data_IF_377556714931
#
_entry.id   IF_377556714931
#
_cell.length_a   1.000
_cell.length_b   1.000
_cell.length_c   1.000
_cell.angle_alpha   90.00
_cell.angle_beta   90.00
_cell.angle_gamma   90.00
#
_symmetry.space_group_name_H-M   'P 1'
#
loop_
_entity.id
_entity.type
_entity.pdbx_description
1 polymer ?
#
# COMPACT_ATOMS: atom_id res chain seq x y z
N UNK A 1 -31.77 -23.15 -7.92
CA UNK A 1 -31.72 -21.70 -7.66
C UNK A 1 -30.39 -21.42 -7.61
N UNK A 2 -29.17 -20.49 -7.98
CA UNK A 2 -28.19 -20.16 -7.45
C UNK A 2 -27.89 -18.98 -6.79
N UNK A 3 -27.45 -18.66 -5.08
CA UNK A 3 -27.57 -17.83 -4.74
C UNK A 3 -26.06 -17.35 -4.28
N UNK A 4 -25.50 -16.31 -4.56
CA UNK A 4 -24.55 -15.36 -4.24
C UNK A 4 -24.67 -15.07 -2.61
N UNK A 5 -24.00 -15.08 -1.82
CA UNK A 5 -23.90 -14.62 -0.43
C UNK A 5 -22.78 -13.44 -0.63
N UNK A 6 -22.91 -11.71 -1.03
CA UNK A 6 -22.49 -10.65 -1.46
C UNK A 6 -21.79 -9.59 0.01
N UNK A 7 -20.85 -9.61 0.18
CA UNK A 7 -19.95 -8.74 0.74
C UNK A 7 -20.16 -7.45 0.57
N UNK A 8 -20.65 -6.54 1.13
CA UNK A 8 -20.81 -5.08 0.95
C UNK A 8 -19.61 -4.19 2.33
N UNK A 9 -19.52 -3.15 1.87
CA UNK A 9 -18.79 -2.37 2.93
C UNK A 9 -19.06 -1.94 4.41
N UNK A 10 -20.27 -2.40 4.65
CA UNK A 10 -21.27 -2.30 5.87
C UNK A 10 -20.76 -3.13 6.72
N UNK A 11 -20.82 -3.08 8.20
CA UNK A 11 -20.34 -3.27 9.68
C UNK A 11 -21.47 -4.34 9.60
N UNK A 12 -21.61 -5.67 8.87
CA UNK A 12 -22.31 -6.50 9.24
C UNK A 12 -21.24 -7.93 9.28
N UNK A 13 -21.90 -8.81 9.72
CA UNK A 13 -21.74 -9.97 10.58
C UNK A 13 -21.45 -11.06 9.19
N UNK A 14 -22.69 -11.11 8.07
CA UNK A 14 -23.18 -11.97 7.02
C UNK A 14 -23.10 -11.19 5.82
N UNK A 15 -22.83 -11.44 4.70
CA UNK A 15 -23.00 -11.16 3.58
C UNK A 15 -24.61 -11.45 3.73
N UNK A 16 -24.96 -10.51 2.59
CA UNK A 16 -26.22 -10.25 2.02
C UNK A 16 -26.88 -11.64 0.42
N UNK A 17 -27.63 -12.19 1.05
CA UNK A 17 -28.09 -13.10 0.00
C UNK A 17 -29.05 -12.75 -1.21
N UNK A 18 -28.45 -13.10 -2.34
CA UNK A 18 -28.59 -12.42 -3.74
C UNK A 18 -29.49 -13.81 -4.93
N UNK A 19 -30.40 -13.66 -5.63
CA UNK A 19 -29.99 -14.59 -6.76
C UNK A 19 -29.67 -14.05 -7.90
N UNK A 20 -28.61 -14.91 -8.48
CA UNK A 20 -27.81 -14.68 -9.70
C UNK A 20 -28.63 -15.45 -10.40
N UNK A 21 -29.12 -14.27 -11.58
CA UNK A 21 -29.70 -14.60 -12.85
C UNK A 21 -28.99 -16.12 -14.15
N UNK A 22 -30.14 -16.43 -14.47
CA UNK A 22 -29.93 -17.55 -15.72
C UNK A 22 -28.17 -17.31 -16.27
N UNK A 23 -28.95 -16.20 -16.80
CA UNK A 23 -28.05 -15.08 -17.63
C UNK A 23 -26.96 -14.92 -17.24
N UNK A 24 -26.02 -14.72 -16.12
CA UNK A 24 -25.36 -14.51 -15.31
C UNK A 24 -24.45 -15.70 -14.19
N UNK A 25 -25.22 -16.91 -14.72
CA UNK A 25 -25.01 -18.16 -13.63
C UNK A 25 -23.61 -18.84 -14.07
N UNK A 26 -23.14 -18.85 -15.25
CA UNK A 26 -21.74 -19.44 -15.98
C UNK A 26 -20.73 -18.18 -15.31
N UNK A 27 -20.94 -17.13 -15.27
CA UNK A 27 -20.45 -15.64 -15.28
C UNK A 27 -19.55 -15.83 -13.55
N UNK A 28 -20.65 -15.25 -12.74
CA UNK A 28 -20.53 -15.27 -11.40
C UNK A 28 -20.26 -16.24 -10.45
N UNK A 29 -19.10 -16.55 -10.00
CA UNK A 29 -18.57 -17.41 -8.81
C UNK A 29 -17.85 -16.49 -7.61
N UNK A 30 -17.24 -17.49 -6.42
CA UNK A 30 -16.99 -16.77 -5.21
C UNK A 30 -15.43 -16.00 -6.14
N UNK A 31 -15.91 -14.62 -5.62
CA UNK A 31 -14.46 -13.73 -5.23
C UNK A 31 -14.90 -12.79 -6.97
N UNK A 32 -16.34 -12.81 -7.33
CA UNK A 32 -16.85 -12.22 -8.68
C UNK A 32 -17.00 -10.66 -7.85
N UNK A 33 -16.74 -9.42 -8.63
CA UNK A 33 -17.26 -8.16 -8.21
C UNK A 33 -18.81 -8.45 -8.50
N UNK A 34 -19.70 -7.85 -8.14
CA UNK A 34 -21.06 -7.57 -8.14
C UNK A 34 -22.00 -6.08 -7.95
N UNK A 35 -22.51 -5.68 -9.10
CA UNK A 35 -23.30 -4.83 -8.56
C UNK A 35 -24.93 -5.44 -8.10
N UNK A 36 -25.11 -4.77 -6.71
CA UNK A 36 -26.51 -5.12 -5.75
C UNK A 36 -27.13 -4.14 -5.72
N UNK A 37 -29.06 -3.96 -5.48
CA UNK A 37 -29.66 -2.76 -4.92
C UNK A 37 -29.50 -3.52 -3.78
N UNK A 38 -29.33 -2.67 -2.76
CA UNK A 38 -29.45 -2.26 -1.04
C UNK A 38 -30.79 -1.13 -0.91
N UNK A 39 -31.30 -1.06 -0.25
CA UNK A 39 -32.71 -0.31 0.01
C UNK A 39 -32.39 0.99 -1.13
N UNK A 40 -33.01 0.83 -2.20
CA UNK A 40 -32.92 1.65 -3.50
C UNK A 40 -31.99 2.34 -3.49
N UNK A 41 -30.76 2.27 -2.88
CA UNK A 41 -28.90 2.01 -3.62
C UNK A 41 -28.47 0.99 -4.50
N UNK A 42 -28.06 1.47 -5.49
CA UNK A 42 -26.83 0.28 -6.25
C UNK A 42 -25.35 0.39 -5.46
N UNK A 43 -25.23 -0.71 -5.05
CA UNK A 43 -23.17 -0.60 -4.73
C UNK A 43 -22.92 -1.92 -5.04
N UNK A 44 -21.34 -1.98 -4.76
CA UNK A 44 -20.60 -2.90 -5.67
C UNK A 44 -20.07 -3.83 -4.21
N UNK A 45 -20.48 -5.19 -4.11
CA UNK A 45 -20.01 -5.64 -3.48
C UNK A 45 -18.75 -6.73 -4.45
N UNK A 46 -18.32 -8.04 -3.08
CA UNK A 46 -18.03 -9.05 -3.84
C UNK A 46 -18.50 -10.25 -3.21
N UNK A 47 -18.70 -11.67 -4.53
CA UNK A 47 -19.51 -12.76 -4.38
C UNK A 47 -17.90 -13.82 -2.93
N UNK A 48 -18.52 -13.52 -1.84
CA UNK A 48 -18.02 -14.76 -0.60
C UNK A 48 -17.94 -16.34 -1.01
N UNK A 49 -19.34 -16.58 -1.24
CA UNK A 49 -19.78 -17.80 -1.17
C UNK A 49 -20.81 -18.16 -2.44
N UNK A 50 -21.04 -19.36 -3.10
CA UNK A 50 -22.25 -19.23 -3.68
C UNK A 50 -22.65 -20.78 -3.27
N UNK A 51 -24.10 -20.53 -2.92
CA UNK A 51 -25.43 -21.59 -2.36
C UNK A 51 -26.57 -21.95 -3.19
N UNK A 52 -27.04 -22.82 -2.44
CA UNK A 52 -28.45 -23.31 -3.39
C UNK A 52 -29.55 -22.82 -2.38
N UNK A 53 -29.56 -22.55 -1.09
CA UNK A 53 -30.79 -22.38 -0.15
C UNK A 53 -29.83 -20.91 0.50
N UNK A 54 -31.28 -19.91 0.95
CA UNK A 54 -31.23 -19.06 1.67
C UNK A 54 -32.06 -19.19 2.91
N UNK A 55 -32.13 -18.56 4.30
CA UNK A 55 -32.60 -18.64 5.02
C UNK A 55 -33.68 -17.09 4.78
N UNK A 56 -33.49 -16.10 3.80
CA UNK A 56 -34.23 -15.16 3.32
C UNK A 56 -35.41 -15.39 2.46
N UNK A 57 -36.87 -15.42 2.91
CA UNK A 57 -37.41 -15.76 1.49
C UNK A 57 -37.97 -14.96 0.67
N UNK A 58 -37.29 -13.65 0.91
CA UNK A 58 -37.75 -12.75 -0.86
C UNK A 58 -35.97 -12.57 -0.79
N UNK A 59 -35.48 -12.71 -2.05
CA UNK A 59 -34.12 -12.29 -2.43
C UNK A 59 -34.54 -11.50 -4.07
N UNK A 60 -33.34 -10.43 -3.52
CA UNK A 60 -33.60 -9.19 -4.92
C UNK A 60 -31.83 -10.38 -5.82
N UNK A 61 -32.18 -9.71 -7.18
CA UNK A 61 -31.04 -10.86 -7.66
C UNK A 61 -30.17 -10.29 -8.17
N UNK A 62 -29.31 -10.00 -8.53
CA UNK A 62 -27.90 -8.94 -8.65
C UNK A 62 -27.52 -8.66 -10.48
N UNK A 63 -27.64 -7.19 -10.35
CA UNK A 63 -27.97 -6.10 -11.12
C UNK A 63 -26.78 -6.35 -12.69
N UNK A 64 -25.79 -6.74 -12.13
CA UNK A 64 -24.44 -7.02 -13.57
C UNK A 64 -23.13 -7.23 -12.45
N UNK A 65 -22.56 -8.14 -13.34
CA UNK A 65 -21.15 -8.63 -12.77
C UNK A 65 -20.14 -7.17 -13.26
N UNK A 66 -19.31 -7.14 -12.27
CA UNK A 66 -18.17 -5.49 -12.64
C UNK A 66 -17.40 -5.64 -13.19
N UNK A 67 -16.58 -6.78 -13.02
CA UNK A 67 -14.95 -6.59 -13.01
C UNK A 67 -15.34 -8.31 -13.72
N UNK A 68 -14.52 -8.65 -15.22
CA UNK A 68 -14.17 -9.64 -15.54
C UNK A 68 -13.29 -11.28 -14.41
N UNK A 69 -12.42 -10.19 -13.80
CA UNK A 69 -11.49 -11.01 -13.22
C UNK A 69 -12.20 -10.59 -11.69
N UNK A 70 -12.35 -11.94 -11.13
CA UNK A 70 -12.56 -12.09 -9.45
C UNK A 70 -11.20 -11.48 -8.21
N UNK A 71 -11.87 -12.09 -7.72
CA UNK A 71 -10.64 -12.59 -6.36
C UNK A 71 -10.12 -13.40 -6.51
N UNK A 72 -9.33 -13.96 -5.89
CA UNK A 72 -8.19 -15.22 -6.23
C UNK A 72 -8.84 -15.87 -4.82
N UNK A 73 -8.96 -17.29 -5.22
CA UNK A 73 -9.44 -18.12 -3.83
C UNK A 73 -8.69 -17.89 -2.28
N UNK A 74 -6.96 -17.57 -2.81
CA UNK A 74 -6.39 -17.10 -1.89
C UNK A 74 -6.44 -15.88 -0.94
N UNK A 75 -6.75 -15.33 -2.32
CA UNK A 75 -6.91 -13.92 -1.66
C UNK A 75 -8.19 -13.82 -0.23
N UNK A 76 -9.28 -14.41 -0.65
CA UNK A 76 -10.86 -14.82 0.05
C UNK A 76 -10.24 -15.67 1.28
N UNK A 77 -9.56 -16.80 1.24
CA UNK A 77 -9.05 -16.95 2.30
C UNK A 77 -8.32 -16.39 3.43
N UNK A 78 -7.55 -15.29 2.70
CA UNK A 78 -6.49 -14.12 3.70
C UNK A 78 -7.71 -13.59 4.59
N UNK A 79 -9.02 -12.98 3.30
CA UNK A 79 -10.04 -12.33 4.04
C UNK A 79 -10.61 -12.34 5.06
N UNK A 80 -11.06 -14.02 4.92
CA UNK A 80 -11.71 -15.00 6.05
C UNK A 80 -10.84 -14.97 7.38
N UNK A 81 -9.93 -15.38 7.18
CA UNK A 81 -8.33 -15.10 8.20
C UNK A 81 -8.43 -13.91 8.93
N UNK A 82 -8.42 -13.02 8.20
CA UNK A 82 -7.75 -11.48 8.53
C UNK A 82 -9.28 -10.94 9.43
N UNK A 83 -10.53 -11.60 9.12
CA UNK A 83 -11.64 -11.07 9.67
C UNK A 83 -11.69 -12.11 10.94
N UNK A 84 -11.31 -13.30 10.99
CA UNK A 84 -11.69 -14.08 12.25
C UNK A 84 -10.46 -13.48 13.30
N UNK A 85 -9.39 -13.10 12.83
CA UNK A 85 -7.89 -13.30 13.36
C UNK A 85 -8.13 -12.02 13.91
N UNK A 86 -8.51 -10.69 13.09
CA UNK A 86 -8.86 -9.25 14.21
C UNK A 86 -10.37 -8.90 14.88
N UNK A 87 -11.02 -10.00 14.91
CA UNK A 87 -12.27 -10.00 15.38
C UNK A 87 -13.40 -8.79 14.69
N UNK A 88 -13.17 -8.69 13.74
CA UNK A 88 -13.85 -7.83 12.26
C UNK A 88 -14.60 -8.62 11.46
N UNK A 89 -16.11 -7.90 10.74
CA UNK A 89 -16.59 -8.42 10.23
C UNK A 89 -16.09 -8.42 8.41
N UNK A 90 -16.19 -9.02 7.55
CA UNK A 90 -15.80 -8.85 5.92
C UNK A 90 -15.67 -7.80 5.62
N UNK A 91 -17.08 -6.95 5.84
CA UNK A 91 -17.36 -5.64 5.28
C UNK A 91 -16.77 -4.81 5.80
N UNK A 92 -16.47 -4.88 7.10
CA UNK A 92 -15.10 -3.62 7.82
C UNK A 92 -13.76 -4.33 7.01
N UNK A 93 -13.29 -4.96 6.71
CA UNK A 93 -12.52 -5.45 5.86
C UNK A 93 -12.50 -4.82 4.35
N UNK A 94 -13.50 -5.58 3.71
CA UNK A 94 -13.86 -5.09 2.05
C UNK A 94 -13.86 -3.63 2.17
N UNK A 95 -14.13 -2.56 3.29
CA UNK A 95 -13.84 -1.07 3.27
C UNK A 95 -12.68 -0.70 3.15
N UNK A 96 -11.94 -1.58 3.40
CA UNK A 96 -10.11 -1.21 3.24
C UNK A 96 -9.85 -0.78 1.86
N UNK A 97 -10.33 -2.13 0.48
CA UNK A 97 -10.37 -1.91 -0.74
C UNK A 97 -11.58 -1.76 -1.39
N UNK A 98 -12.51 -1.30 -0.86
CA UNK A 98 -14.05 -1.40 -1.33
C UNK A 98 -13.75 -0.36 -2.75
N UNK A 99 -14.58 -0.35 -3.62
CA UNK A 99 -14.42 0.49 -4.84
C UNK A 99 -16.35 1.36 -4.76
N UNK A 100 -15.74 2.02 -4.94
CA UNK A 100 -17.22 3.10 -4.89
C UNK A 100 -17.49 2.94 -6.63
N UNK A 101 -18.94 3.44 -6.93
CA UNK A 101 -19.28 3.48 -8.14
C UNK A 101 -18.13 4.52 -9.42
N UNK A 102 -17.90 3.82 -10.22
CA UNK A 102 -16.55 3.30 -11.47
C UNK A 102 -17.03 4.61 -12.58
N UNK A 103 -17.12 6.19 -11.35
CA UNK A 103 -17.18 7.57 -12.34
C UNK A 103 -15.94 7.56 -12.38
N UNK A 104 -15.09 7.14 -13.05
CA UNK A 104 -13.45 6.94 -13.54
C UNK A 104 -13.86 8.31 -14.24
N UNK A 105 -13.25 8.89 -14.24
CA UNK A 105 -13.19 10.39 -15.12
C UNK A 105 -11.39 9.94 -15.69
N UNK A 106 -11.39 9.02 -16.59
CA UNK A 106 -9.88 8.06 -16.82
C UNK A 106 -9.85 9.34 -17.87
N UNK A 107 -8.05 9.41 -17.87
CA UNK A 107 -7.45 10.28 -18.54
C UNK A 107 -7.00 9.70 -19.48
N UNK A 108 -6.31 9.89 -20.52
CA UNK A 108 -5.62 9.33 -21.80
C UNK A 108 -4.72 10.45 -22.37
N UNK A 109 -3.81 9.27 -23.15
CA UNK A 109 -2.63 10.33 -23.53
C UNK A 109 -2.92 9.64 -25.23
N UNK A 110 -2.55 9.98 -26.16
CA UNK A 110 -2.48 9.64 -27.81
C UNK A 110 -0.79 9.07 -27.67
N UNK A 111 -0.56 7.77 -28.26
CA UNK A 111 0.97 7.80 -28.13
C UNK A 111 1.25 7.47 -29.42
N UNK A 112 0.26 7.21 -30.44
CA UNK A 112 1.21 7.84 -31.72
C UNK A 112 0.84 8.86 -32.72
N UNK A 113 2.22 9.44 -33.01
CA UNK A 113 1.94 10.33 -33.63
C UNK A 113 1.42 9.89 -35.01
N UNK A 114 -0.14 10.04 -35.48
CA UNK A 114 -0.91 9.74 -36.25
C UNK A 114 -1.21 10.96 -37.48
N UNK A 115 -1.30 11.35 -38.99
CA UNK A 115 -1.94 12.60 -39.08
C UNK A 115 -3.36 12.88 -38.97
N UNK A 116 -4.22 11.64 -38.87
CA UNK A 116 -5.74 11.87 -38.80
C UNK A 116 -6.10 11.86 -37.39
N UNK A 117 -5.13 11.64 -36.02
CA UNK A 117 -5.09 11.60 -34.79
C UNK A 117 -3.94 13.05 -34.39
N UNK A 118 -3.68 13.79 -35.43
CA UNK A 118 -2.40 15.12 -34.55
C UNK A 118 -3.32 16.06 -33.60
N UNK A 119 -4.21 16.36 -33.75
CA UNK A 119 -5.16 16.99 -32.72
C UNK A 119 -5.27 16.55 -31.35
N UNK A 120 -5.72 15.17 -31.10
CA UNK A 120 -5.35 14.72 -30.00
C UNK A 120 -4.14 14.19 -29.61
N UNK A 121 -2.83 13.98 -30.47
CA UNK A 121 -1.31 14.06 -30.08
C UNK A 121 -0.90 15.33 -29.76
N UNK A 122 -1.39 16.40 -29.84
CA UNK A 122 -0.78 17.70 -29.25
C UNK A 122 -1.64 17.99 -28.27
N UNK A 123 -2.56 18.23 -28.13
CA UNK A 123 -3.75 18.69 -26.82
C UNK A 123 -2.75 17.53 -25.38
N UNK A 124 -2.59 15.66 -26.15
CA UNK A 124 -2.33 15.03 -24.91
C UNK A 124 -0.40 15.33 -24.58
N UNK A 125 -0.04 15.90 -25.14
CA UNK A 125 1.28 16.53 -25.03
C UNK A 125 1.36 17.90 -23.60
N UNK A 126 1.02 18.23 -24.10
CA UNK A 126 0.07 19.39 -23.00
C UNK A 126 -0.46 19.19 -21.62
N UNK A 127 -1.64 18.24 -21.70
CA UNK A 127 -2.29 17.69 -20.67
C UNK A 127 -2.85 16.18 -20.67
N UNK A 128 -2.88 15.07 -20.02
CA UNK A 128 -3.53 14.24 -20.19
C UNK A 128 -5.46 14.43 -20.28
N UNK A 129 -5.63 14.18 -21.38
CA UNK A 129 -6.69 13.96 -21.80
C UNK A 129 -8.05 13.15 -21.02
N UNK A 130 -9.36 14.30 -20.66
CA UNK A 130 -10.80 13.58 -20.07
C UNK A 130 -11.46 13.03 -21.60
N UNK A 131 -12.07 11.60 -21.43
CA UNK A 131 -13.15 11.23 -22.18
C UNK A 131 -13.92 12.02 -22.93
N UNK A 132 -14.34 13.62 -21.72
CA UNK A 132 -15.25 14.09 -22.72
C UNK A 132 -14.51 15.14 -23.33
N UNK A 133 -13.11 14.94 -23.35
CA UNK A 133 -12.23 16.21 -23.97
C UNK A 133 -12.51 15.54 -25.70
N UNK A 134 -11.94 14.25 -25.72
CA UNK A 134 -11.91 13.29 -26.46
C UNK A 134 -12.86 13.29 -27.42
N UNK A 135 -14.05 13.30 -26.87
CA UNK A 135 -15.12 13.17 -27.42
C UNK A 135 -15.53 14.25 -28.28
N UNK A 136 -15.14 15.40 -27.53
CA UNK A 136 -15.34 16.78 -28.93
C UNK A 136 -14.49 16.77 -29.82
N UNK A 137 -13.19 16.11 -29.92
CA UNK A 137 -12.23 15.83 -31.26
C UNK A 137 -13.00 14.71 -31.96
N UNK A 138 -12.88 13.20 -31.60
CA UNK A 138 -14.00 12.31 -31.92
C UNK A 138 -15.26 12.18 -32.51
N UNK A 139 -16.12 13.00 -31.86
CA UNK A 139 -17.31 13.17 -31.79
C UNK A 139 -18.40 11.62 -31.63
N UNK A 140 -17.69 10.46 -31.08
CA UNK A 140 -18.57 8.78 -31.09
C UNK A 140 -17.42 8.51 -30.10
N UNK A 141 -18.07 7.81 -28.99
CA UNK A 141 -17.32 6.88 -27.83
C UNK A 141 -17.18 5.42 -28.29
N UNK A 142 -17.73 5.00 -29.51
CA UNK A 142 -17.64 4.08 -29.99
C UNK A 142 -15.77 4.26 -30.92
N UNK A 143 -15.77 5.44 -31.30
CA UNK A 143 -14.41 5.41 -31.91
C UNK A 143 -13.18 6.12 -31.11
N UNK A 144 -13.80 6.05 -29.77
CA UNK A 144 -12.78 6.10 -28.74
C UNK A 144 -12.39 4.88 -28.27
N UNK A 145 -13.25 3.72 -28.22
CA UNK A 145 -13.29 2.55 -27.24
C UNK A 145 -12.42 1.57 -28.91
N UNK A 146 -12.53 2.00 -30.00
CA UNK A 146 -11.77 1.47 -31.05
C UNK A 146 -10.20 2.10 -31.00
N UNK A 147 -9.99 3.30 -30.49
CA UNK A 147 -8.83 4.01 -30.22
C UNK A 147 -8.00 3.68 -29.13
N UNK A 148 -8.73 3.06 -28.56
CA UNK A 148 -8.28 2.58 -27.21
C UNK A 148 -7.70 1.04 -27.72
N UNK A 149 -8.46 0.22 -28.36
CA UNK A 149 -7.99 -1.03 -28.72
C UNK A 149 -6.84 -1.20 -29.80
N UNK A 150 -6.82 0.04 -30.74
CA UNK A 150 -5.71 0.00 -31.69
C UNK A 150 -4.41 1.12 -30.76
N UNK A 151 -4.43 0.53 -29.28
CA UNK A 151 -3.39 1.52 -28.97
C UNK A 151 -3.16 2.81 -29.35
N UNK A 152 -4.14 3.42 -29.96
CA UNK A 152 -3.49 5.21 -30.55
C UNK A 152 -3.80 5.37 -29.29
N UNK A 153 -4.64 5.58 -28.52
CA UNK A 153 -5.10 6.11 -27.01
C UNK A 153 -4.64 5.58 -25.72
N UNK A 154 -3.99 5.22 -24.85
CA UNK A 154 -3.67 4.62 -23.53
C UNK A 154 -4.06 5.78 -22.75
N UNK A 155 -4.01 4.94 -21.35
CA UNK A 155 -4.58 5.57 -20.21
C UNK A 155 -3.04 6.34 -19.54
N UNK A 156 -3.21 7.48 -19.34
CA UNK A 156 -2.46 8.44 -18.83
C UNK A 156 -1.50 8.22 -17.43
N UNK A 157 -0.67 6.94 -18.41
CA UNK A 157 0.53 6.27 -17.39
C UNK A 157 1.48 6.21 -17.83
N UNK A 158 1.92 7.11 -19.13
CA UNK A 158 3.26 7.00 -19.81
C UNK A 158 4.44 8.12 -19.73
N UNK A 159 4.10 8.61 -18.89
CA UNK A 159 5.34 9.29 -18.61
C UNK A 159 6.45 8.94 -18.21
N UNK A 160 6.65 7.53 -17.69
CA UNK A 160 7.64 6.67 -17.55
C UNK A 160 8.16 5.49 -18.82
N UNK A 161 8.16 6.02 -19.59
CA UNK A 161 8.26 4.27 -20.74
C UNK A 161 9.59 4.12 -21.20
N UNK A 162 10.67 4.25 -20.80
CA UNK A 162 12.43 3.86 -20.36
C UNK A 162 12.46 3.73 -19.28
N UNK A 163 11.90 2.63 -18.54
CA UNK A 163 12.93 2.55 -17.32
C UNK A 163 14.35 2.60 -17.58
N UNK A 164 14.74 3.52 -16.63
CA UNK A 164 16.25 3.97 -16.26
C UNK A 164 16.64 2.61 -15.24
N UNK A 165 17.69 1.76 -15.73
CA UNK A 165 18.10 0.38 -14.83
C UNK A 165 19.50 0.93 -14.43
N UNK A 166 19.27 0.81 -13.50
CA UNK A 166 20.75 1.39 -12.27
C UNK A 166 21.40 -0.20 -12.24
N UNK A 167 22.29 -0.65 -13.21
CA UNK A 167 23.27 -0.95 -12.70
C UNK A 167 24.20 -1.19 -11.44
N UNK A 168 23.50 -1.51 -10.17
CA UNK A 168 24.17 -1.47 -9.04
C UNK A 168 25.05 -2.77 -8.56
N UNK A 169 26.01 -2.87 -8.33
CA UNK A 169 27.14 -4.25 -7.88
C UNK A 169 26.98 -3.80 -6.68
N UNK A 170 26.20 -5.41 -6.11
CA UNK A 170 26.33 -5.52 -4.85
C UNK A 170 27.77 -6.19 -4.29
N UNK A 171 27.80 -5.60 -2.59
CA UNK A 171 29.19 -6.61 -2.30
C UNK A 171 28.67 -7.97 -1.78
N UNK A 172 29.70 -8.83 -1.51
CA UNK A 172 29.62 -10.35 -0.91
C UNK A 172 28.74 -10.46 0.02
N UNK A 173 28.81 -9.62 0.56
CA UNK A 173 27.36 -10.00 1.96
C UNK A 173 26.40 -9.90 1.14
N UNK A 174 25.91 -8.66 0.55
CA UNK A 174 24.46 -8.60 -0.06
C UNK A 174 24.41 -9.49 -1.61
N UNK A 175 25.45 -9.84 -1.82
CA UNK A 175 24.96 -11.11 -3.20
C UNK A 175 25.03 -12.34 -2.26
N UNK A 176 25.11 -12.72 -1.21
CA UNK A 176 24.75 -14.01 -0.52
C UNK A 176 23.19 -13.77 0.46
N UNK A 177 22.71 -12.53 0.35
CA UNK A 177 21.41 -12.28 1.10
C UNK A 177 20.46 -12.65 -0.45
N UNK A 178 21.02 -11.70 -1.39
CA UNK A 178 20.25 -11.54 -2.79
C UNK A 178 19.63 -13.33 -3.17
N UNK A 179 21.09 -13.67 -3.14
CA UNK A 179 21.02 -15.60 -4.11
C UNK A 179 19.74 -16.22 -3.02
N UNK A 180 20.29 -16.04 -1.65
CA UNK A 180 19.44 -16.58 -0.39
C UNK A 180 18.22 -16.10 -1.04
N UNK A 181 17.43 -15.40 -1.02
CA UNK A 181 15.95 -14.75 -1.35
C UNK A 181 15.38 -15.03 -2.66
N UNK A 182 16.77 -14.71 -3.94
CA UNK A 182 16.51 -15.40 -4.89
C UNK A 182 15.72 -16.97 -5.45
N UNK A 183 16.52 -17.68 -4.50
CA UNK A 183 16.19 -19.21 -4.45
C UNK A 183 14.77 -19.86 -3.86
N UNK A 184 14.80 -18.60 -2.75
CA UNK A 184 13.39 -18.82 -2.36
C UNK A 184 11.78 -18.62 -3.62
N UNK A 185 12.32 -17.24 -4.21
CA UNK A 185 11.45 -17.09 -5.16
C UNK A 185 11.08 -18.07 -6.43
N UNK A 186 12.45 -18.93 -6.51
CA UNK A 186 12.50 -19.53 -7.73
C UNK A 186 11.11 -21.04 -7.34
N UNK A 187 11.86 -21.41 -5.91
CA UNK A 187 11.21 -22.55 -5.27
C UNK A 187 9.66 -22.59 -5.23
N UNK A 188 9.31 -20.84 -5.16
CA UNK A 188 7.65 -21.15 -5.29
C UNK A 188 6.94 -21.53 -3.87
N UNK A 189 8.13 -21.71 -2.93
CA UNK A 189 7.52 -21.96 -1.21
C UNK A 189 7.76 -21.39 -0.45
N UNK A 190 6.53 -20.65 0.79
CA UNK A 190 6.74 -19.96 1.44
C UNK A 190 7.59 -19.80 2.36
N UNK A 191 8.89 -18.45 1.94
CA UNK A 191 9.41 -18.33 3.16
C UNK A 191 10.00 -16.80 3.78
N UNK A 192 10.06 -16.95 5.14
CA UNK A 192 10.24 -15.74 5.34
C UNK A 192 11.23 -15.14 5.92
N UNK A 193 11.91 -14.14 5.16
CA UNK A 193 13.56 -13.17 5.37
C UNK A 193 13.07 -12.49 6.44
N UNK A 194 14.54 -12.14 7.13
CA UNK A 194 14.71 -11.18 8.14
C UNK A 194 15.71 -10.26 7.54
N UNK A 195 16.05 -9.32 7.01
CA UNK A 195 16.90 -8.33 5.82
C UNK A 195 17.79 -7.70 7.11
N UNK A 196 18.72 -7.67 7.93
CA UNK A 196 19.09 -6.99 8.85
C UNK A 196 20.13 -6.16 8.60
N UNK A 197 20.14 -5.18 8.36
CA UNK A 197 21.50 -4.60 8.51
C UNK A 197 21.66 -2.49 8.82
N UNK A 198 22.18 -2.24 9.33
CA UNK A 198 22.67 -0.98 10.24
C UNK A 198 22.12 0.11 8.78
N UNK A 199 21.86 1.53 8.86
CA UNK A 199 21.79 2.31 7.88
C UNK A 199 22.77 2.45 6.95
N UNK A 200 22.44 2.78 5.89
CA UNK A 200 22.96 2.69 4.51
C UNK A 200 23.88 1.66 4.30
N UNK A 201 23.78 0.70 4.71
CA UNK A 201 24.55 -0.89 3.99
C UNK A 201 23.85 -1.27 2.36
N UNK A 202 22.90 -0.63 2.04
CA UNK A 202 22.27 -1.12 0.69
C UNK A 202 21.18 -2.21 0.79
N UNK A 203 20.36 -2.34 2.14
CA UNK A 203 19.47 -3.22 2.03
C UNK A 203 18.47 -2.97 0.76
N UNK A 204 17.78 -1.79 0.82
CA UNK A 204 17.08 -1.68 -0.38
C UNK A 204 17.62 -1.48 -1.40
N UNK A 205 19.06 -1.96 -2.14
CA UNK A 205 19.62 -2.08 -3.53
C UNK A 205 19.34 -3.49 -3.90
N UNK A 206 19.53 -4.48 -3.31
CA UNK A 206 18.90 -6.31 -2.58
C UNK A 206 17.73 -6.22 -3.29
N UNK A 207 16.59 -5.18 -2.54
CA UNK A 207 15.17 -6.03 -3.18
C UNK A 207 14.91 -5.34 -3.98
N UNK A 208 15.70 -4.01 -4.87
CA UNK A 208 15.00 -3.68 -5.91
C UNK A 208 16.05 -4.42 -7.40
N UNK A 209 16.61 -5.41 -7.02
CA UNK A 209 17.71 -6.53 -8.00
C UNK A 209 16.87 -7.50 -7.95
N UNK A 210 16.23 -7.83 -6.48
CA UNK A 210 15.13 -9.00 -6.85
C UNK A 210 14.12 -8.88 -7.36
N UNK A 211 13.43 -7.36 -7.18
CA UNK A 211 12.39 -6.98 -8.31
C UNK A 211 12.74 -7.42 -9.57
N UNK A 212 13.88 -6.27 -10.37
CA UNK A 212 14.57 -6.82 -11.44
C UNK A 212 14.40 -8.71 -11.79
N UNK A 213 14.58 -9.33 -10.94
CA UNK A 213 14.99 -10.93 -10.87
C UNK A 213 13.16 -11.34 -11.30
N UNK A 214 12.55 -10.99 -10.57
CA UNK A 214 11.04 -11.66 -10.37
C UNK A 214 10.30 -10.85 -11.43
N UNK A 215 10.02 -9.65 -11.92
CA UNK A 215 9.95 -9.33 -13.08
C UNK A 215 10.10 -9.73 -14.65
N UNK A 216 11.33 -9.97 -14.87
CA UNK A 216 12.13 -10.35 -15.87
C UNK A 216 12.00 -11.79 -15.89
N UNK A 217 12.21 -12.64 -15.02
CA UNK A 217 12.33 -13.56 -15.09
C UNK A 217 10.28 -14.77 -14.47
N UNK A 218 9.63 -14.17 -14.18
CA UNK A 218 8.62 -15.20 -14.08
C UNK A 218 7.50 -14.07 -14.23
N UNK A 219 6.11 -14.22 -14.28
CA UNK A 219 5.05 -13.82 -14.49
C UNK A 219 4.29 -13.13 -12.88
N UNK A 220 4.98 -13.65 -12.04
CA UNK A 220 4.35 -13.20 -10.48
C UNK A 220 4.51 -11.38 -10.28
N UNK A 221 3.87 -11.04 -9.19
CA UNK A 221 3.78 -9.78 -8.71
C UNK A 221 4.39 -9.76 -7.69
N UNK A 222 4.97 -8.08 -7.25
CA UNK A 222 5.25 -8.06 -6.14
C UNK A 222 4.89 -6.83 -5.16
N UNK A 223 4.66 -7.70 -3.96
CA UNK A 223 4.13 -6.14 -2.63
C UNK A 223 4.84 -5.83 -2.11
N UNK A 224 5.29 -3.89 -2.26
CA UNK A 224 6.23 -3.62 -0.77
C UNK A 224 5.70 -2.59 -0.54
N UNK A 225 5.91 -2.80 1.05
CA UNK A 225 5.27 -2.38 1.84
C UNK A 225 6.44 -1.06 2.80
N UNK A 226 5.84 0.23 3.31
CA UNK A 226 6.67 1.06 3.57
C UNK A 226 5.43 1.65 4.84
N UNK A 227 6.07 2.36 5.97
CA UNK A 227 5.37 3.14 6.97
C UNK A 227 4.41 3.90 6.34
N UNK A 228 5.20 5.08 6.19
CA UNK A 228 4.54 6.23 5.87
C UNK A 228 4.53 6.27 4.49
N UNK A 229 3.09 7.36 3.99
CA UNK A 229 3.04 7.97 2.75
C UNK A 229 3.94 8.51 2.30
N UNK A 230 4.68 9.46 2.81
CA UNK A 230 6.08 10.55 2.34
C UNK A 230 7.26 9.42 1.64
N UNK A 231 7.54 8.32 2.29
CA UNK A 231 7.87 6.83 1.76
C UNK A 231 7.45 6.68 0.46
N UNK A 232 6.20 6.20 0.33
CA UNK A 232 5.49 5.26 -0.45
C UNK A 232 6.03 6.51 -1.71
N UNK A 233 5.41 7.98 -1.61
CA UNK A 233 5.67 8.78 -2.88
C UNK A 233 7.22 8.76 -3.10
N UNK A 234 8.32 8.89 -2.92
CA UNK A 234 9.73 9.33 -3.08
C UNK A 234 10.13 7.60 -3.73
N UNK A 235 9.55 6.65 -2.91
CA UNK A 235 9.89 5.27 -3.73
C UNK A 235 8.94 5.06 -5.03
N UNK A 236 7.85 5.32 -4.98
CA UNK A 236 6.92 5.34 -6.37
C UNK A 236 7.56 5.69 -7.62
N UNK A 237 8.05 7.24 -7.38
CA UNK A 237 9.01 8.13 -8.42
C UNK A 237 9.98 6.91 -8.39
N UNK A 238 11.01 6.53 -7.79
CA UNK A 238 12.07 5.76 -7.94
C UNK A 238 11.46 3.93 -9.08
N UNK A 239 10.31 3.66 -8.20
CA UNK A 239 9.92 2.71 -8.99
C UNK A 239 9.38 2.55 -10.52
N UNK A 240 8.77 3.67 -10.46
CA UNK A 240 8.19 4.04 -11.94
C UNK A 240 9.16 4.20 -12.90
N UNK A 241 10.56 5.27 -12.41
CA UNK A 241 11.87 5.21 -13.17
C UNK A 241 12.52 4.19 -13.82
N UNK A 242 12.67 3.07 -12.71
CA UNK A 242 13.05 2.11 -13.18
C UNK A 242 12.62 0.89 -13.55
N UNK A 243 11.24 0.69 -13.37
CA UNK A 243 10.39 -0.76 -14.02
C UNK A 243 9.05 0.02 -14.79
N UNK A 244 9.57 1.40 -15.00
CA UNK A 244 8.06 1.86 -15.62
C UNK A 244 6.80 1.72 -15.10
N UNK A 245 6.29 2.90 -15.63
CA UNK A 245 4.59 3.17 -14.22
C UNK A 245 3.47 2.22 -15.14
N UNK A 246 3.74 1.68 -16.45
CA UNK A 246 2.79 0.78 -16.47
C UNK A 246 2.52 -0.28 -15.28
N UNK A 247 3.29 -1.02 -15.28
CA UNK A 247 3.46 -2.42 -14.16
C UNK A 247 3.72 -1.51 -12.85
N UNK A 248 3.89 -0.21 -12.20
CA UNK A 248 3.80 -0.30 -11.24
C UNK A 248 2.53 0.27 -10.69
N UNK A 249 1.90 0.21 -9.87
CA UNK A 249 0.67 1.18 -8.70
C UNK A 249 0.96 1.85 -7.34
N UNK A 250 0.60 2.30 -6.83
CA UNK A 250 0.41 3.42 -6.00
C UNK A 250 -1.10 3.17 -4.91
N UNK A 251 -0.50 2.49 -3.71
CA UNK A 251 -1.58 2.57 -2.52
C UNK A 251 -1.61 2.90 -1.48
N UNK A 252 -2.12 3.86 -0.98
CA UNK A 252 -2.37 4.56 0.50
C UNK A 252 -3.99 5.62 0.33
N UNK A 253 -3.99 6.04 1.46
CA UNK A 253 -5.35 6.56 2.16
C UNK A 253 -5.48 7.82 1.32
N UNK A 254 -4.57 8.46 1.01
CA UNK A 254 -4.56 9.69 0.33
C UNK A 254 -5.03 9.57 -1.31
N UNK A 255 -4.52 8.65 -1.61
CA UNK A 255 -5.22 8.72 -3.28
C UNK A 255 -6.88 9.48 -3.18
N UNK A 256 -6.85 9.96 -4.63
CA UNK A 256 -8.59 10.11 -4.67
C UNK A 256 -9.05 9.30 -5.28
N UNK A 257 -10.49 8.95 -5.52
CA UNK A 257 -11.52 7.44 -5.13
C UNK A 257 -10.99 6.74 -6.88
N UNK A 258 -10.72 8.41 -7.54
CA UNK A 258 -10.52 8.14 -9.06
C UNK A 258 -9.24 7.36 -9.28
N UNK A 259 -8.28 7.74 -8.39
CA UNK A 259 -6.83 7.13 -8.30
C UNK A 259 -7.45 5.32 -7.66
N UNK A 260 -8.03 5.54 -6.55
CA UNK A 260 -8.01 4.11 -5.99
C UNK A 260 -8.29 3.04 -6.81
N UNK A 261 -9.75 3.71 -7.60
CA UNK A 261 -10.51 2.26 -8.27
C UNK A 261 -9.77 2.56 -9.71
N UNK A 262 -8.91 3.04 -10.45
CA UNK A 262 -8.05 2.87 -11.09
C UNK A 262 -7.00 1.67 -10.97
N UNK A 263 -6.30 2.09 -9.86
CA UNK A 263 -5.08 1.36 -9.54
C UNK A 263 -5.59 0.10 -8.86
N UNK A 264 -6.89 -0.62 -8.27
CA UNK A 264 -7.17 -1.54 -8.07
C UNK A 264 -8.16 -2.05 -8.69
N UNK A 265 -8.46 -2.01 -9.91
CA UNK A 265 -9.16 -2.60 -11.38
C UNK A 265 -7.52 -3.07 -12.14
N UNK A 266 -6.75 -2.08 -12.28
CA UNK A 266 -5.39 -2.37 -13.11
C UNK A 266 -4.48 -3.59 -12.16
N UNK A 267 -4.77 -3.57 -10.82
CA UNK A 267 -4.15 -4.27 -10.14
C UNK A 267 -4.93 -6.01 -9.97
N UNK A 268 -6.09 -5.57 -10.33
CA UNK A 268 -6.78 -7.24 -10.50
C UNK A 268 -6.60 -7.87 -11.57
N UNK A 269 -6.74 -6.76 -12.80
CA UNK A 269 -6.57 -7.09 -14.17
C UNK A 269 -5.14 -8.30 -14.40
N UNK A 270 -4.06 -7.57 -13.91
CA UNK A 270 -2.78 -8.05 -13.73
C UNK A 270 -2.09 -7.25 -14.26
N UNK A 271 -2.44 -5.74 -14.82
CA UNK A 271 -1.68 -4.96 -15.66
C UNK A 271 -0.89 -4.47 -14.66
N UNK A 272 -0.54 -4.44 -12.85
CA UNK A 272 0.11 -3.56 -12.37
C UNK A 272 0.78 -5.01 -11.58
N UNK A 273 2.17 -5.63 -11.56
CA UNK A 273 3.19 -6.18 -11.48
C UNK A 273 3.84 -5.81 -10.48
N UNK A 274 3.97 -4.68 -9.56
CA UNK A 274 4.64 -3.95 -8.19
C UNK A 274 3.76 -2.76 -7.96
N UNK A 275 3.02 -3.29 -6.83
CA UNK A 275 2.62 -2.42 -5.89
C UNK A 275 2.74 -2.39 -4.64
N UNK A 276 3.07 -0.53 -4.48
CA UNK A 276 3.98 -0.43 -3.38
C UNK A 276 2.61 0.59 -2.72
N UNK A 277 3.03 0.47 -1.34
CA UNK A 277 1.86 1.34 -0.68
C UNK A 277 2.11 1.33 0.88
N UNK A 278 1.03 2.15 1.84
CA UNK A 278 1.45 1.79 3.17
C UNK A 278 0.70 0.32 3.45
N UNK A 279 0.57 0.59 4.89
CA UNK A 279 -0.52 -0.45 5.37
C UNK A 279 -1.65 -1.10 4.52
N UNK A 280 -1.93 -0.39 4.39
CA UNK A 280 -3.44 -0.93 3.43
C UNK A 280 -3.33 -1.50 2.41
N UNK A 281 -2.36 -1.17 1.56
CA UNK A 281 -1.32 -2.17 0.34
C UNK A 281 -1.96 -3.93 0.56
N UNK A 282 -1.51 -4.50 1.73
CA UNK A 282 -1.74 -5.50 2.27
C UNK A 282 -3.48 -6.28 0.96
N UNK A 283 -4.18 -5.07 1.28
CA UNK A 283 -5.72 -5.45 0.59
C UNK A 283 -6.04 -5.41 -0.63
N UNK A 284 -5.03 -4.99 -1.24
CA UNK A 284 -4.74 -5.04 -2.71
C UNK A 284 -5.20 -6.40 -3.75
N UNK A 285 -5.78 -6.75 -4.82
CA UNK A 285 -6.40 -7.77 -5.12
C UNK A 285 -5.35 -8.30 -6.11
N UNK A 286 -4.26 -8.46 -5.47
CA UNK A 286 -3.15 -9.05 -6.46
C UNK A 286 -3.47 -10.28 -6.71
N UNK A 287 -3.20 -11.18 -8.00
CA UNK A 287 -3.72 -12.61 -8.40
C UNK A 287 -2.71 -13.20 -8.36
N UNK A 288 -1.85 -12.98 -8.64
CA UNK A 288 -0.43 -14.10 -8.73
C UNK A 288 0.70 -13.04 -8.17
N UNK A 289 0.70 -13.32 -7.11
CA UNK A 289 1.49 -12.83 -5.62
C UNK A 289 2.54 -13.45 -5.65
N UNK A 290 3.89 -13.29 -5.68
CA UNK A 290 5.20 -13.88 -5.39
C UNK A 290 6.11 -13.72 -4.73
N UNK A 291 6.12 -12.48 -4.45
CA UNK A 291 7.21 -11.69 -3.69
C UNK A 291 6.35 -10.32 -2.55
N UNK A 292 6.76 -10.31 -1.60
CA UNK A 292 6.23 -9.09 -0.47
C UNK A 292 7.01 -8.75 0.55
N UNK A 293 7.48 -7.81 0.07
CA UNK A 293 8.70 -6.71 0.69
C UNK A 293 8.14 -5.79 1.72
N UNK A 294 8.57 -5.69 3.41
CA UNK A 294 8.12 -5.10 4.44
C UNK A 294 8.92 -4.20 4.72
N UNK A 295 9.14 -3.19 4.57
CA UNK A 295 10.32 -2.19 4.80
C UNK A 295 10.36 -1.37 6.07
N UNK A 296 11.27 -1.75 7.01
CA UNK A 296 11.06 -0.11 8.10
C UNK A 296 10.24 -1.28 8.96
N UNK A 297 10.07 -2.27 8.77
CA UNK A 297 9.24 -3.86 9.45
C UNK A 297 8.76 -3.57 10.95
N UNK A 298 9.76 -3.08 11.82
CA UNK A 298 9.50 -2.34 12.96
C UNK A 298 8.74 -1.27 13.44
N UNK A 299 8.49 -0.92 12.33
CA UNK A 299 7.37 0.71 12.50
C UNK A 299 5.83 0.03 13.07
N UNK A 300 5.67 0.85 14.11
CA UNK A 300 4.35 0.67 14.90
C UNK A 300 3.29 1.37 13.69
N UNK A 301 3.37 2.22 12.99
CA UNK A 301 2.46 2.38 11.46
C UNK A 301 1.84 1.55 10.67
N UNK A 302 2.42 0.38 11.01
CA UNK A 302 2.35 -0.67 10.67
C UNK A 302 0.63 -1.73 11.17
N UNK A 303 0.56 -1.20 12.24
CA UNK A 303 -0.33 -1.66 13.29
C UNK A 303 -1.53 -0.47 13.01
N UNK A 304 -2.80 -0.75 12.94
CA UNK A 304 -3.97 0.37 12.91
C UNK A 304 -4.61 0.50 14.26
N UNK A 305 -4.40 1.90 14.83
CA UNK A 305 -4.90 1.67 16.13
C UNK A 305 -6.33 2.56 16.29
N UNK A 306 -6.42 3.49 15.17
CA UNK A 306 -7.78 4.88 15.03
C UNK A 306 -8.97 4.03 14.27
N UNK A 307 -8.90 3.24 14.18
CA UNK A 307 -10.40 2.41 13.62
C UNK A 307 -10.52 0.91 13.30
N UNK A 308 -11.52 0.43 13.07
CA UNK A 308 -11.34 -0.76 12.81
C UNK A 308 -11.60 -1.27 11.10
N UNK A 309 -10.68 -2.17 10.50
CA UNK A 309 -9.88 -3.24 11.73
C UNK A 309 -8.40 -3.10 12.10
N UNK A 310 -8.31 -3.46 13.57
CA UNK A 310 -6.95 -3.29 14.09
C UNK A 310 -6.58 -4.00 13.83
N UNK A 311 -5.95 -4.16 12.58
CA UNK A 311 -5.09 -4.74 11.97
C UNK A 311 -3.57 -4.72 11.99
N UNK A 312 -2.67 -5.59 12.04
CA UNK A 312 -1.26 -5.26 11.50
C UNK A 312 -0.76 -5.58 10.54
N UNK A 313 -0.46 -4.83 9.17
CA UNK A 313 -0.08 -4.52 8.12
C UNK A 313 1.07 -5.23 7.72
N UNK A 314 1.75 -5.58 8.68
CA UNK A 314 3.44 -6.90 8.44
C UNK A 314 2.91 -8.23 8.88
N UNK A 315 2.21 -8.38 9.76
CA UNK A 315 1.51 -10.05 10.22
C UNK A 315 0.58 -10.52 9.11
N UNK A 316 -0.45 -9.40 8.25
CA UNK A 316 -1.27 -9.85 7.17
C UNK A 316 0.07 -9.74 6.15
N UNK A 317 0.65 -9.00 6.05
CA UNK A 317 1.66 -9.40 4.73
C UNK A 317 2.28 -11.01 4.70
N UNK A 318 2.65 -11.03 5.82
CA UNK A 318 3.76 -12.68 6.11
C UNK A 318 2.20 -13.84 5.95
N UNK A 319 1.51 -13.47 6.79
CA UNK A 319 0.05 -14.30 6.63
C UNK A 319 -0.49 -14.87 5.07
N UNK A 320 -0.28 -13.81 3.95
CA UNK A 320 -0.87 -13.18 2.87
C UNK A 320 0.04 -14.22 1.81
N UNK A 321 1.99 -13.78 2.03
CA UNK A 321 2.82 -14.69 2.31
C UNK A 321 2.78 -15.99 2.14
N UNK A 322 2.55 -16.29 3.38
CA UNK A 322 1.87 -18.30 3.41
C UNK A 322 0.71 -18.80 2.60
N UNK A 323 -0.27 -18.12 2.38
CA UNK A 323 -1.36 -18.30 1.66
C UNK A 323 -1.05 -18.87 0.43
N UNK A 324 -0.32 -17.66 -0.46
CA UNK A 324 0.03 -17.45 -1.94
C UNK A 324 1.73 -18.08 -2.03
N UNK A 325 1.73 -19.10 -1.43
CA UNK A 325 3.48 -19.39 -1.30
C UNK A 325 4.57 -18.49 -2.04
N UNK A 326 4.38 -17.29 -1.67
CA UNK A 326 5.46 -16.27 -1.85
C UNK A 326 6.08 -16.03 -0.53
N UNK A 327 7.49 -15.67 -1.01
CA UNK A 327 8.46 -15.21 -0.42
C UNK A 327 8.31 -13.91 0.53
N UNK A 328 8.90 -13.90 1.79
CA UNK A 328 8.49 -12.56 2.18
C UNK A 328 9.65 -12.41 2.73
N UNK A 329 9.85 -10.98 2.41
CA UNK A 329 11.24 -10.27 2.70
C UNK A 329 11.34 -8.91 3.86
N UNK A 330 11.37 -9.18 5.30
CA UNK A 330 11.46 -8.32 6.06
C UNK A 330 12.64 -7.60 6.57
N UNK A 331 12.72 -5.93 6.34
CA UNK A 331 13.72 -5.68 5.93
C UNK A 331 13.33 -4.52 7.29
N UNK A 332 14.82 -4.19 7.89
CA UNK A 332 14.97 -3.14 9.33
C UNK A 332 16.19 -3.03 9.58
N UNK A 333 16.85 -2.03 10.10
CA UNK A 333 18.15 -1.35 10.55
C UNK A 333 17.72 -1.97 12.30
N UNK A 334 16.48 -1.74 12.64
CA UNK A 334 16.43 -1.89 14.16
C UNK A 334 15.15 -2.87 13.97
N UNK A 335 15.13 -4.36 14.25
CA UNK A 335 14.33 -5.55 13.86
C UNK A 335 13.29 -5.06 15.29
N UNK A 336 12.01 -5.46 15.13
CA UNK A 336 10.97 -5.73 16.16
C UNK A 336 11.62 -6.67 16.79
N UNK A 337 11.09 -7.04 17.95
CA UNK A 337 11.58 -7.92 19.04
C UNK A 337 11.06 -9.37 18.56
N UNK A 338 10.20 -9.06 18.20
CA UNK A 338 9.01 -10.77 17.34
C UNK A 338 9.76 -11.39 16.60
N UNK A 339 10.24 -10.01 15.27
CA UNK A 339 10.89 -10.63 14.08
C UNK A 339 12.46 -11.09 14.66
N UNK A 340 12.60 -10.57 15.02
CA UNK A 340 14.20 -10.58 15.84
C UNK A 340 14.37 -12.26 16.25
N UNK A 341 13.16 -12.26 17.73
CA UNK A 341 12.96 -13.53 17.97
C UNK A 341 12.17 -15.03 16.89
N UNK A 342 11.72 -14.80 16.29
CA UNK A 342 11.31 -15.38 15.21
C UNK A 342 12.12 -15.93 14.06
N UNK A 343 13.44 -15.01 14.03
CA UNK A 343 14.33 -15.26 13.00
C UNK A 343 15.61 -16.12 14.12
N UNK A 344 15.96 -15.76 15.42
CA UNK A 344 16.50 -16.27 15.95
C UNK A 344 16.03 -18.12 16.62
N UNK A 345 14.69 -18.24 16.63
CA UNK A 345 14.29 -19.57 16.88
C UNK A 345 13.97 -20.31 15.60
N UNK A 346 14.83 -19.69 14.41
CA UNK A 346 14.60 -20.66 13.11
C UNK A 346 13.18 -20.20 12.32
N UNK A 347 12.26 -19.53 12.72
CA UNK A 347 10.91 -19.48 12.25
C UNK A 347 11.42 -18.36 10.94
N UNK A 348 11.89 -17.69 10.61
CA UNK A 348 12.71 -16.75 9.59
C UNK A 348 14.33 -16.90 9.37
N UNK A 349 14.27 -16.81 8.03
CA UNK A 349 15.81 -17.06 7.93
C UNK A 349 16.43 -15.50 8.06
N UNK A 350 17.37 -15.48 8.81
CA UNK A 350 17.77 -14.23 9.17
C UNK A 350 19.70 -14.02 8.26
N UNK A 351 19.33 -12.56 7.77
CA UNK A 351 20.03 -12.00 7.01
C UNK A 351 20.89 -11.15 7.26
N UNK A 352 22.12 -10.86 7.28
CA UNK A 352 22.65 -9.77 8.09
C UNK A 352 23.62 -9.43 7.38
N UNK A 353 23.73 -7.94 6.83
CA UNK A 353 24.68 -6.65 6.46
C UNK A 353 25.54 -6.32 7.26
N UNK A 354 26.45 -6.61 7.30
CA UNK A 354 27.36 -5.71 8.68
C UNK A 354 28.08 -4.44 8.02
N UNK A 355 28.56 -4.85 6.61
CA UNK A 355 29.42 -4.03 5.94
C UNK A 355 28.35 -2.58 5.66
N UNK A 356 29.06 -1.27 5.83
CA UNK A 356 28.35 0.11 5.50
C UNK A 356 29.27 -0.23 3.67
N UNK A 357 28.20 0.54 3.04
CA UNK A 357 28.32 0.70 1.33
C UNK A 357 29.87 1.61 1.35
N UNK A 358 30.54 1.99 0.94
CA UNK A 358 31.98 2.87 1.21
C UNK A 358 32.29 2.37 2.52
N UNK A 359 32.28 2.10 3.16
CA UNK A 359 33.37 1.78 4.50
C UNK A 359 32.98 2.91 5.03
N UNK A 360 31.86 3.72 5.04
CA UNK A 360 31.48 4.77 5.85
C UNK A 360 31.62 4.52 7.33
N UNK A 361 32.32 5.18 8.14
CA UNK A 361 32.39 5.31 9.53
C UNK A 361 31.09 5.19 10.51
N UNK A 362 30.71 5.02 11.87
CA UNK A 362 29.70 5.13 12.60
C UNK A 362 29.81 6.59 12.88
N UNK A 363 29.04 7.04 13.11
CA UNK A 363 29.00 8.47 13.82
C UNK A 363 29.91 8.20 15.41
N UNK A 364 29.82 9.10 16.14
CA UNK A 364 30.75 8.75 17.30
C UNK A 364 28.92 9.48 18.02
N UNK A 365 28.53 7.87 19.13
CA UNK A 365 27.19 8.46 20.08
C UNK A 365 28.04 9.14 21.09
N UNK A 366 27.16 10.32 21.80
CA UNK A 366 27.27 10.94 23.19
C UNK A 366 26.15 11.09 24.23
N UNK A 367 26.09 9.99 25.06
CA UNK A 367 24.61 9.99 25.95
C UNK A 367 25.15 11.24 26.72
N UNK A 368 23.70 12.22 26.89
CA UNK A 368 23.76 12.94 27.62
C UNK A 368 22.79 12.98 28.32
N UNK A 369 22.58 13.55 29.84
CA UNK A 369 21.84 13.33 31.02
C UNK A 369 21.45 14.65 30.59
N UNK A 370 19.87 14.91 30.86
CA UNK A 370 19.19 15.98 30.84
C UNK A 370 18.39 16.10 32.54
N UNK A 371 19.59 16.82 33.17
CA UNK A 371 19.76 17.41 34.52
C UNK A 371 18.30 18.17 35.22
N UNK A 372 17.79 18.48 34.19
CA UNK A 372 16.81 19.75 33.60
C UNK A 372 15.12 19.40 33.54
N UNK A 373 14.77 19.26 34.55
CA UNK A 373 13.37 18.82 34.02
C UNK A 373 12.52 19.43 32.99
N UNK A 374 12.94 20.35 33.06
CA UNK A 374 12.33 21.86 32.25
C UNK A 374 12.51 22.41 30.65
N UNK A 375 13.73 21.48 30.44
CA UNK A 375 14.23 21.83 29.39
C UNK A 375 14.37 20.50 28.59
N UNK A 376 13.68 20.79 26.61
CA UNK A 376 13.83 19.64 26.30
C UNK A 376 14.98 19.13 25.21
N UNK A 377 16.05 20.01 25.56
CA UNK A 377 17.46 19.99 25.14
C UNK A 377 18.51 20.14 26.52
N UNK A 378 19.05 19.14 26.93
CA UNK A 378 20.30 19.69 27.91
C UNK A 378 21.34 20.50 27.58
N UNK A 379 21.65 21.20 28.44
CA UNK A 379 22.58 22.67 28.45
C UNK A 379 23.59 21.84 27.57
N UNK A 380 24.55 20.69 28.24
CA UNK A 380 25.78 20.60 27.14
C UNK A 380 25.69 20.58 25.44
N UNK A 381 24.49 19.68 25.35
CA UNK A 381 23.60 19.86 23.98
C UNK A 381 23.55 20.78 23.06
N UNK A 382 23.30 22.05 23.93
CA UNK A 382 23.26 23.17 23.26
C UNK A 382 24.33 24.08 22.76
N UNK A 383 25.88 23.63 23.76
CA UNK A 383 26.82 24.33 23.80
C UNK A 383 27.20 23.87 22.40
N UNK A 384 27.54 22.27 22.36
CA UNK A 384 27.33 21.39 21.65
C UNK A 384 26.84 21.77 19.69
N UNK A 385 25.63 22.20 19.96
CA UNK A 385 25.17 22.89 18.88
C UNK A 385 25.80 24.06 18.41
N UNK A 386 26.10 24.90 19.57
CA UNK A 386 26.24 26.13 19.17
C UNK A 386 27.52 26.30 18.53
N UNK A 387 28.58 25.28 18.66
CA UNK A 387 29.59 24.97 18.38
C UNK A 387 29.73 24.66 17.06
N UNK A 388 29.15 23.93 16.73
CA UNK A 388 28.71 22.92 15.35
C UNK A 388 28.13 24.11 14.39
N UNK A 389 27.22 25.00 14.57
CA UNK A 389 26.86 25.85 13.96
C UNK A 389 27.97 27.12 13.80
N UNK A 390 28.56 27.33 14.85
CA UNK A 390 29.84 28.32 14.54
C UNK A 390 30.86 27.76 13.58
N UNK A 391 31.13 26.48 13.48
CA UNK A 391 32.32 25.62 12.14
C UNK A 391 31.34 25.71 11.06
N UNK A 392 30.54 25.93 10.66
CA UNK A 392 29.80 26.24 9.55
C UNK A 392 29.12 24.77 9.19
N UNK A 393 28.54 24.10 10.08
CA UNK A 393 27.96 22.73 10.09
C UNK A 393 26.59 22.94 10.03
N UNK A 394 25.85 21.69 9.74
CA UNK A 394 24.58 21.36 10.42
C UNK A 394 23.96 20.90 10.98
N UNK A 395 22.74 20.84 11.74
CA UNK A 395 22.60 20.43 12.95
C UNK A 395 21.19 19.59 12.61
N UNK A 396 20.58 18.74 13.57
CA UNK A 396 19.63 17.91 12.94
C UNK A 396 19.40 17.81 14.34
N UNK A 397 18.15 18.32 14.65
CA UNK A 397 17.47 17.95 15.82
C UNK A 397 16.13 16.96 15.99
N UNK A 398 16.35 15.85 16.46
CA UNK A 398 15.16 15.07 16.66
C UNK A 398 14.82 14.75 17.79
N UNK A 399 13.23 15.59 17.89
CA UNK A 399 12.54 15.38 18.62
C UNK A 399 11.02 14.33 18.53
N UNK A 400 11.30 13.65 19.65
CA UNK A 400 10.23 12.19 19.39
C UNK A 400 8.82 12.97 20.26
N UNK A 401 7.75 13.92 19.17
CA UNK A 401 6.69 15.12 19.86
C UNK A 401 6.16 14.96 18.35
N UNK A 402 4.89 14.68 18.33
CA UNK A 402 4.15 15.58 17.31
C UNK A 402 2.93 16.48 17.84
N UNK A 403 2.84 17.48 17.38
CA UNK A 403 2.62 18.49 17.59
C UNK A 403 3.75 20.00 17.92
N UNK A 404 3.45 20.96 18.48
CA UNK A 404 4.05 22.19 18.72
C UNK A 404 3.99 22.05 20.16
N UNK A 405 2.94 22.00 20.55
CA UNK A 405 2.63 22.31 22.79
C UNK A 405 1.71 20.76 22.73
N UNK A 406 2.19 19.67 23.09
CA UNK A 406 1.16 18.45 23.43
C UNK A 406 1.12 19.01 25.48
N UNK A 407 1.65 20.12 26.09
CA UNK A 407 1.16 19.56 27.35
C UNK A 407 0.77 21.58 27.89
N UNK A 408 -0.13 21.51 28.25
CA UNK A 408 -0.29 23.08 28.91
C UNK A 408 -0.74 22.65 29.75
N UNK A 409 0.19 23.24 31.12
CA UNK A 409 -0.06 23.36 32.83
C UNK A 409 -0.09 24.69 32.96
N UNK A 410 -0.89 24.83 34.12
CA UNK A 410 -1.22 26.28 34.51
C UNK A 410 0.16 26.13 35.38
N UNK A 411 0.90 27.87 35.15
CA UNK A 411 2.11 27.87 35.96
C UNK A 411 2.11 27.91 37.27
N UNK A 412 0.88 28.54 38.07
CA UNK A 412 0.39 28.43 39.56
C UNK A 412 0.05 26.98 40.50
N UNK A 413 -1.17 26.40 39.90
CA UNK A 413 -1.63 25.41 40.06
C UNK A 413 -0.95 23.77 39.16
N UNK A 414 0.00 23.95 38.73
CA UNK A 414 0.38 22.72 37.74
C UNK A 414 -0.74 21.97 37.45
N UNK A 415 -2.13 22.23 37.35
CA UNK A 415 -2.98 21.69 36.17
C UNK A 415 -2.90 21.35 34.57
N UNK A 416 -2.82 20.04 34.72
CA UNK A 416 -2.75 20.46 33.01
C UNK A 416 -4.14 20.89 31.83
N UNK A 417 -4.13 21.64 30.84
CA UNK A 417 -5.34 21.92 30.26
C UNK A 417 -5.51 20.19 29.12
N UNK A 418 -6.66 19.66 30.03
CA UNK A 418 -7.24 18.48 29.47
C UNK A 418 -8.79 19.06 28.89
N UNK A 419 -8.83 17.61 27.89
CA UNK A 419 -10.46 17.89 26.84
C UNK A 419 -11.47 16.97 28.26
N UNK A 420 -12.32 17.80 28.23
CA UNK A 420 -14.04 17.38 28.98
C UNK A 420 -14.24 15.65 29.09
N UNK A 421 -14.07 15.56 27.62
CA UNK A 421 -14.85 13.85 27.22
C UNK A 421 -13.84 13.09 27.46
N UNK A 422 -12.73 12.95 27.84
CA UNK A 422 -11.66 11.83 27.42
C UNK A 422 -10.20 12.13 28.11
N UNK A 423 -10.31 13.34 29.04
CA UNK A 423 -9.49 13.45 29.85
C UNK A 423 -7.85 13.71 29.34
N UNK A 424 -8.07 13.73 28.13
CA UNK A 424 -6.64 13.73 27.31
C UNK A 424 -6.05 15.13 27.51
N UNK A 425 -4.92 15.80 27.56
CA UNK A 425 -4.52 16.92 27.74
C UNK A 425 -4.20 17.26 25.69
N UNK A 426 -5.44 18.71 25.80
CA UNK A 426 -5.31 19.43 24.46
C UNK A 426 -3.66 19.50 23.89
N UNK A 427 -3.59 19.23 22.65
CA UNK A 427 -2.43 19.84 21.54
C UNK A 427 -2.78 21.36 21.02
N UNK A 428 -2.13 22.05 21.37
CA UNK A 428 -1.56 23.14 20.60
C UNK A 428 -1.56 23.65 19.15
N UNK A 429 -2.35 23.85 18.14
CA UNK A 429 -1.99 23.69 16.54
C UNK A 429 -1.68 24.70 16.33
N UNK A 430 -0.12 25.26 16.17
CA UNK A 430 0.33 27.01 15.80
C UNK A 430 -0.09 27.44 14.12
N UNK A 431 -0.98 26.41 13.64
CA UNK A 431 -1.19 27.01 12.39
C UNK A 431 -2.62 27.89 12.56
N UNK A 432 -3.53 26.42 13.81
CA UNK A 432 -5.10 27.30 13.37
C UNK A 432 -4.93 28.10 14.69
N UNK A 433 -4.00 28.20 15.39
CA UNK A 433 -4.24 28.81 16.76
C UNK A 433 -5.20 27.76 17.76
N UNK A 434 -5.41 27.29 18.18
CA UNK A 434 -6.58 26.03 18.92
C UNK A 434 -6.02 25.20 19.45
N UNK A 435 -6.44 24.91 20.61
CA UNK A 435 -6.50 23.65 21.36
C UNK A 435 -7.31 22.18 20.84
N UNK A 436 -6.85 21.21 20.35
CA UNK A 436 -8.03 20.64 19.66
C UNK A 436 -7.08 19.61 20.32
N UNK A 437 -7.96 18.22 20.78
CA UNK A 437 -8.31 16.69 21.36
C UNK A 437 -8.67 16.02 19.80
N UNK A 438 -7.38 15.17 19.98
CA UNK A 438 -7.53 14.08 18.89
C UNK A 438 -7.86 12.73 19.27
N UNK A 439 -8.82 12.94 20.25
CA UNK A 439 -9.36 11.61 20.83
C UNK A 439 -11.06 11.51 20.54
#
# INVERSE_FOLDING_TARGET
MKIASVILYYNLVSGFDYIVPDNLSDEITAGSFVEVTLRKKRIIGFVSEIKTESKVNTLKPIERKVFERGLSKDFLEFLKWASYYYFTNLGTIYRQFSISEIKTKRKFVCTLKNKEHLELYVMSKEKPLLRSEILKVVKSDETIDKLIEDGILAYDIARFNNPNRRDVILTDEQEISYNSVRESIDSSKHKTFLLYGKPSTGKTEIYFKLLHYLINNTDKSALVMFPEIGLVDVFFTRFSEEFGSLITAKVHSELSEGEMNFYFESILRGDKRIIVGTRSAVFSPINNLGFVIVDEEQDSSYKQFDSAPFYNGRDCAIYRGYLTNSTVLLVSATPSTESYANAKNGKYSFLEIKSRHLGTPQPEVKIIYNTMAHKNIAVHAMDTIAQTLKENKQVLIFLNRRGYLNLYKCSKCGENFKCDNCSVSYSFHKSTREFVCHY
#
